data_IF_622455211149
#
_entry.id   IF_622455211149
#
_cell.length_a   1.000
_cell.length_b   1.000
_cell.length_c   1.000
_cell.angle_alpha   90.00
_cell.angle_beta   90.00
_cell.angle_gamma   90.00
#
_symmetry.space_group_name_H-M   'P 1'
#
loop_
_entity.id
_entity.type
_entity.pdbx_description
1 polymer ?
#
# COMPACT_ATOMS: atom_id res chain seq x y z
N UNK A 1 -1.17 26.80 -4.90
CA UNK A 1 -2.15 27.36 -4.12
C UNK A 1 -2.26 27.18 -2.36
N UNK A 2 -2.20 28.32 -1.95
CA UNK A 2 -1.63 27.97 -0.16
C UNK A 2 -2.61 27.06 0.49
N UNK A 3 -1.97 26.57 1.67
CA UNK A 3 -2.09 25.57 2.74
C UNK A 3 -3.22 25.71 3.07
N UNK A 4 -3.66 27.62 3.99
CA UNK A 4 -4.88 27.70 4.51
C UNK A 4 -6.07 28.41 3.48
N UNK A 5 -5.58 28.37 2.54
CA UNK A 5 -6.77 28.51 1.36
C UNK A 5 -7.27 27.20 1.04
N UNK A 6 -6.55 26.00 0.66
CA UNK A 6 -7.14 24.77 0.78
C UNK A 6 -7.86 23.23 2.08
N UNK A 7 -7.11 24.57 3.42
CA UNK A 7 -7.69 24.13 4.40
C UNK A 7 -9.60 24.48 4.97
N UNK A 8 -9.11 25.69 4.23
CA UNK A 8 -11.02 26.27 4.28
C UNK A 8 -11.95 25.06 3.01
N UNK A 9 -11.63 24.89 2.00
CA UNK A 9 -11.87 23.38 1.03
C UNK A 9 -12.16 23.08 1.61
N UNK A 10 -11.55 22.15 2.44
CA UNK A 10 -11.69 20.89 3.10
C UNK A 10 -12.77 21.29 4.16
N UNK A 11 -12.49 22.13 5.03
CA UNK A 11 -13.71 22.41 6.38
C UNK A 11 -15.21 22.76 5.21
N UNK A 12 -14.97 23.09 3.97
CA UNK A 12 -16.39 23.17 3.35
C UNK A 12 -17.00 21.71 3.55
N UNK A 13 -15.62 21.05 2.53
CA UNK A 13 -16.48 19.78 2.16
C UNK A 13 -16.99 18.56 3.81
N UNK A 14 -16.01 18.90 4.39
CA UNK A 14 -15.95 18.34 5.99
C UNK A 14 -17.83 18.76 6.18
N UNK A 15 -18.61 19.97 6.04
CA UNK A 15 -19.83 20.29 7.02
C UNK A 15 -20.63 19.96 6.01
N UNK A 16 -20.27 19.83 4.18
CA UNK A 16 -21.43 19.78 3.48
C UNK A 16 -21.36 17.70 4.01
N UNK A 17 -20.41 16.99 3.80
CA UNK A 17 -20.65 15.47 4.03
C UNK A 17 -20.84 15.33 5.96
N UNK A 18 -20.44 16.07 6.76
CA UNK A 18 -21.34 15.73 8.20
C UNK A 18 -22.99 16.35 8.01
N UNK A 19 -23.45 17.09 6.93
CA UNK A 19 -24.86 17.49 7.00
C UNK A 19 -25.41 16.47 6.18
N UNK A 20 -24.51 15.71 5.35
CA UNK A 20 -25.31 14.74 4.95
C UNK A 20 -25.50 13.40 5.62
N UNK A 21 -25.06 13.35 6.76
CA UNK A 21 -25.02 11.86 7.64
C UNK A 21 -23.97 11.05 6.93
N UNK A 22 -22.56 11.87 6.01
CA UNK A 22 -21.51 10.73 5.58
C UNK A 22 -20.38 10.97 6.63
N UNK A 23 -20.45 10.41 7.80
CA UNK A 23 -19.40 10.50 8.53
C UNK A 23 -18.16 10.05 8.22
N UNK A 24 -17.57 8.78 7.42
CA UNK A 24 -16.42 8.33 6.79
C UNK A 24 -15.38 9.14 6.52
N UNK A 25 -15.62 10.17 5.26
CA UNK A 25 -15.49 11.15 4.18
C UNK A 25 -15.19 12.28 4.82
N UNK A 26 -16.33 12.52 5.92
CA UNK A 26 -16.21 14.23 7.49
C UNK A 26 -15.13 13.66 7.86
N UNK A 27 -14.75 12.54 8.43
CA UNK A 27 -13.61 12.20 9.21
C UNK A 27 -12.24 12.07 8.85
N UNK A 28 -12.93 11.52 7.28
CA UNK A 28 -11.46 11.77 6.39
C UNK A 28 -10.44 13.20 6.09
N UNK A 29 -11.44 14.07 5.66
CA UNK A 29 -11.11 15.49 5.08
C UNK A 29 -10.60 16.32 6.91
N UNK A 30 -11.46 16.04 7.94
CA UNK A 30 -10.56 16.35 8.99
C UNK A 30 -9.82 15.69 9.47
N UNK A 31 -8.86 14.39 9.45
CA UNK A 31 -8.09 14.16 9.25
C UNK A 31 -6.58 14.58 8.50
N UNK A 32 -7.39 15.17 7.47
CA UNK A 32 -5.78 15.80 6.69
C UNK A 32 -6.23 17.77 6.67
N UNK A 33 -6.81 18.01 6.88
CA UNK A 33 -6.67 19.20 7.58
C UNK A 33 -5.96 19.27 8.87
N UNK A 34 -5.84 18.48 9.42
CA UNK A 34 -5.10 18.26 10.82
C UNK A 34 -3.32 18.46 10.63
N UNK A 35 -3.37 17.49 9.14
CA UNK A 35 -2.05 17.01 9.35
C UNK A 35 -1.35 18.42 8.16
N UNK A 36 -2.10 19.30 8.14
CA UNK A 36 -2.00 20.27 7.42
C UNK A 36 -1.31 21.66 8.46
N UNK A 37 -1.96 21.40 9.73
CA UNK A 37 -1.84 22.28 10.93
C UNK A 37 -0.05 22.76 10.89
N UNK A 38 0.18 24.25 11.09
CA UNK A 38 1.51 24.58 10.84
C UNK A 38 2.25 24.58 9.67
N UNK A 39 1.57 24.60 8.95
CA UNK A 39 1.71 24.79 7.28
C UNK A 39 1.28 25.96 6.77
N UNK A 40 0.68 26.65 7.24
CA UNK A 40 -0.42 27.84 6.62
C UNK A 40 0.31 28.73 6.05
N UNK A 41 1.51 29.56 6.44
CA UNK A 41 2.03 30.18 5.25
C UNK A 41 2.68 29.38 4.23
N UNK A 42 2.61 28.41 3.96
CA UNK A 42 3.44 27.89 2.70
C UNK A 42 2.47 27.15 1.80
N UNK A 43 3.02 27.06 0.32
CA UNK A 43 2.38 26.83 -0.77
C UNK A 43 2.07 25.16 -0.69
N UNK A 44 0.57 24.70 -1.29
CA UNK A 44 0.32 23.15 -1.01
C UNK A 44 1.98 22.46 -1.46
N UNK A 45 1.93 22.81 -2.73
CA UNK A 45 3.42 22.58 -3.72
C UNK A 45 4.92 22.16 -2.99
N UNK A 46 4.89 23.34 -2.26
CA UNK A 46 6.02 23.47 -0.89
C UNK A 46 5.53 22.55 0.22
N UNK A 47 4.11 22.11 0.56
CA UNK A 47 4.03 21.03 1.98
C UNK A 47 4.55 19.86 1.13
N UNK A 48 3.75 19.46 0.10
CA UNK A 48 4.19 18.26 -0.54
C UNK A 48 5.19 18.02 -0.59
N UNK A 49 6.57 19.11 -1.28
CA UNK A 49 7.76 18.60 -1.58
C UNK A 49 8.80 18.44 -0.06
N UNK A 50 8.52 18.95 0.57
CA UNK A 50 8.51 18.79 2.43
C UNK A 50 8.46 17.17 2.70
N UNK A 51 7.09 17.22 2.29
CA UNK A 51 6.65 15.69 2.87
C UNK A 51 7.00 14.86 2.41
N UNK A 52 7.51 14.70 0.96
CA UNK A 52 8.14 13.56 0.08
C UNK A 52 9.72 13.70 0.35
N UNK A 53 10.22 14.81 1.06
CA UNK A 53 12.15 14.84 1.25
C UNK A 53 11.88 14.21 2.73
N UNK A 54 10.96 14.30 3.44
CA UNK A 54 10.99 13.82 4.68
C UNK A 54 10.78 12.39 4.62
N UNK A 55 10.09 12.34 3.85
CA UNK A 55 9.09 10.59 3.67
C UNK A 55 10.67 9.66 2.99
N UNK A 56 11.13 10.22 2.12
CA UNK A 56 12.27 9.92 1.60
C UNK A 56 13.56 10.26 2.48
N UNK A 57 13.66 10.80 3.08
CA UNK A 57 14.81 10.76 4.05
C UNK A 57 14.87 9.68 5.53
N UNK A 58 13.58 9.15 5.60
CA UNK A 58 13.25 7.96 6.69
C UNK A 58 13.48 6.29 5.81
N UNK A 59 14.64 6.19 5.62
CA UNK A 59 14.99 5.07 5.67
C UNK A 59 16.67 5.28 5.97
N UNK A 60 16.71 5.41 8.03
CA UNK A 60 17.97 5.09 8.05
C UNK A 60 18.25 3.64 8.02
N UNK A 61 19.04 2.94 7.78
CA UNK A 61 19.22 0.86 7.58
C UNK A 61 19.06 0.73 9.02
N UNK A 62 17.67 -0.07 8.74
CA UNK A 62 17.72 -0.65 10.12
C UNK A 62 18.81 -1.59 10.23
N UNK A 63 19.79 -1.66 11.16
CA UNK A 63 20.71 -3.01 11.60
C UNK A 63 20.53 -4.12 10.70
N UNK A 64 20.82 -4.58 9.50
CA UNK A 64 20.63 -6.03 8.87
C UNK A 64 20.58 -6.59 9.42
N UNK A 65 19.00 -6.81 9.50
CA UNK A 65 19.33 -8.56 9.87
C UNK A 65 19.45 -9.49 8.79
N UNK A 66 20.10 -9.98 9.03
CA UNK A 66 20.76 -11.07 8.30
C UNK A 66 19.96 -12.03 7.49
N UNK A 67 19.74 -11.03 6.36
CA UNK A 67 18.29 -11.75 5.53
C UNK A 67 18.81 -12.26 4.10
N UNK A 68 18.41 -13.80 4.06
CA UNK A 68 18.73 -14.23 3.43
C UNK A 68 17.90 -13.73 2.04
N UNK A 69 19.00 -12.99 1.16
CA UNK A 69 18.27 -12.57 -0.10
C UNK A 69 18.28 -13.44 -0.93
N UNK A 70 18.87 -14.14 -1.21
CA UNK A 70 18.40 -15.04 -1.95
C UNK A 70 16.97 -15.95 -1.91
N UNK A 71 16.93 -16.36 -1.05
CA UNK A 71 15.58 -16.80 -0.54
C UNK A 71 14.46 -16.05 -0.78
N UNK A 72 14.97 -14.52 -0.43
CA UNK A 72 13.81 -13.58 -0.43
C UNK A 72 13.53 -13.03 -1.89
N UNK A 73 13.77 -13.63 -2.98
CA UNK A 73 14.64 -13.03 -4.33
C UNK A 73 13.37 -14.99 -4.59
N UNK A 74 13.68 -15.91 -4.55
CA UNK A 74 13.05 -17.06 -4.96
C UNK A 74 11.63 -17.29 -4.44
N UNK A 75 11.43 -17.18 -3.48
CA UNK A 75 9.88 -16.91 -2.69
C UNK A 75 8.95 -15.89 -3.45
N UNK A 76 9.81 -14.70 -3.56
CA UNK A 76 8.73 -13.21 -4.10
C UNK A 76 8.80 -13.56 -5.17
N UNK A 77 9.36 -14.35 -6.20
CA UNK A 77 9.17 -14.38 -7.70
C UNK A 77 7.99 -15.63 -7.68
N UNK A 78 8.12 -16.69 -6.60
CA UNK A 78 7.26 -17.75 -7.14
C UNK A 78 6.00 -17.29 -6.55
N UNK A 79 5.81 -16.64 -5.80
CA UNK A 79 4.45 -15.56 -5.46
C UNK A 79 3.81 -14.46 -6.80
N UNK A 80 4.73 -14.23 -7.16
CA UNK A 80 4.66 -12.80 -8.24
C UNK A 80 4.64 -13.63 -9.67
N UNK A 81 5.01 -14.49 -9.98
CA UNK A 81 4.74 -16.06 -11.14
C UNK A 81 3.41 -16.36 -10.74
N UNK A 82 2.72 -17.12 -9.60
CA UNK A 82 1.54 -17.69 -9.64
C UNK A 82 0.16 -16.06 -9.71
N UNK A 83 0.81 -15.60 -10.47
CA UNK A 83 -0.67 -13.71 -10.66
C UNK A 83 -1.49 -13.67 -9.85
N UNK A 84 -2.75 -14.01 -10.43
CA UNK A 84 -4.14 -14.50 -9.82
C UNK A 84 -4.50 -15.62 -9.83
N UNK A 85 -3.63 -16.83 -10.07
CA UNK A 85 -4.09 -18.23 -10.26
C UNK A 85 -3.97 -18.29 -8.14
N UNK A 86 -5.19 -19.29 -8.11
CA UNK A 86 -5.51 -19.87 -6.65
C UNK A 86 -4.80 -20.77 -6.32
N UNK A 87 -4.16 -21.86 -6.99
CA UNK A 87 -3.94 -22.77 -6.95
C UNK A 87 -2.64 -22.72 -6.76
N UNK A 88 -2.01 -22.27 -7.90
CA UNK A 88 -0.52 -21.62 -8.07
C UNK A 88 0.05 -20.78 -6.82
N UNK A 89 -1.16 -19.64 -6.47
CA UNK A 89 -0.43 -18.97 -5.02
C UNK A 89 -0.77 -19.44 -3.89
N UNK A 90 -1.42 -20.87 -3.44
CA UNK A 90 -1.88 -21.41 -2.07
C UNK A 90 -0.50 -22.10 -2.04
N UNK A 91 -0.02 -22.91 -3.59
CA UNK A 91 0.92 -23.90 -3.45
C UNK A 91 2.37 -22.79 -2.93
N UNK A 92 2.55 -21.95 -3.64
CA UNK A 92 3.99 -21.07 -3.25
C UNK A 92 4.11 -20.39 -1.92
N UNK A 93 2.51 -19.86 -1.53
CA UNK A 93 2.68 -19.95 0.20
C UNK A 93 2.91 -20.78 1.23
N UNK A 94 2.44 -21.90 0.69
CA UNK A 94 2.45 -23.26 1.20
C UNK A 94 3.79 -23.79 1.63
N UNK A 95 4.75 -23.98 0.20
CA UNK A 95 6.01 -23.36 0.17
C UNK A 95 7.27 -22.75 1.30
N UNK A 96 6.12 -21.66 0.96
CA UNK A 96 7.06 -20.17 1.93
C UNK A 96 7.30 -20.88 2.88
N UNK A 97 5.53 -21.04 3.74
CA UNK A 97 5.47 -21.18 4.98
C UNK A 97 5.65 -22.76 5.47
N UNK A 98 6.62 -23.59 4.72
CA UNK A 98 7.30 -24.31 4.63
C UNK A 98 8.95 -24.49 5.29
N UNK A 99 8.60 -23.34 4.54
CA UNK A 99 10.80 -23.34 4.40
C UNK A 99 11.38 -22.43 6.05
N UNK A 100 11.80 -23.45 6.98
CA UNK A 100 12.27 -23.07 8.13
C UNK A 100 13.32 -22.34 8.29
N UNK A 101 14.20 -22.65 7.02
CA UNK A 101 15.36 -21.67 6.93
C UNK A 101 15.02 -19.61 7.02
N UNK A 102 13.89 -19.51 6.88
CA UNK A 102 12.91 -18.43 6.50
C UNK A 102 12.88 -17.83 8.07
N UNK A 103 13.65 -16.35 8.34
CA UNK A 103 13.61 -15.78 9.79
C UNK A 103 12.19 -14.94 9.50
N UNK A 104 11.98 -14.14 10.64
CA UNK A 104 11.01 -13.14 10.21
C UNK A 104 11.27 -12.34 9.74
N UNK A 105 12.39 -12.02 9.72
CA UNK A 105 12.82 -10.41 8.75
C UNK A 105 12.95 -11.06 7.12
N UNK A 106 13.16 -12.50 6.60
CA UNK A 106 13.12 -12.45 5.62
C UNK A 106 11.66 -12.67 4.86
N UNK A 107 10.63 -12.72 5.93
CA UNK A 107 9.17 -12.59 5.74
C UNK A 107 8.74 -11.48 5.76
N UNK A 108 8.94 -10.48 6.71
CA UNK A 108 8.76 -8.85 6.23
C UNK A 108 9.51 -8.63 4.44
N UNK A 109 10.83 -8.69 4.47
CA UNK A 109 11.62 -8.52 3.09
C UNK A 109 10.60 -9.55 2.24
N UNK A 110 10.10 -10.33 2.15
CA UNK A 110 9.16 -10.99 1.28
C UNK A 110 7.86 -10.41 1.02
N UNK A 111 7.03 -9.99 2.06
CA UNK A 111 5.95 -9.23 2.03
C UNK A 111 5.67 -8.21 1.40
N UNK A 112 7.33 -7.34 1.75
CA UNK A 112 7.36 -5.76 0.88
C UNK A 112 7.96 -5.65 -0.28
N UNK A 113 8.27 -6.67 -1.00
CA UNK A 113 8.60 -7.15 -2.21
C UNK A 113 7.58 -7.33 -3.14
N UNK A 114 6.28 -8.56 -2.31
CA UNK A 114 5.21 -8.80 -3.27
C UNK A 114 4.27 -7.50 -3.23
N UNK A 115 4.36 -6.86 -2.03
CA UNK A 115 3.35 -5.84 -1.81
C UNK A 115 3.88 -4.04 -2.97
N UNK A 116 4.84 -4.76 -3.15
CA UNK A 116 5.71 -3.39 -4.12
C UNK A 116 5.75 -3.99 -5.53
N UNK A 117 5.55 -4.62 -5.77
CA UNK A 117 6.22 -4.90 -7.34
C UNK A 117 4.75 -4.85 -8.15
N UNK A 118 3.48 -4.43 -7.66
CA UNK A 118 2.81 -3.61 -8.91
C UNK A 118 2.98 -2.20 -8.92
N UNK A 119 3.60 -1.64 -8.24
CA UNK A 119 3.82 -0.08 -8.14
C UNK A 119 5.21 0.23 -8.46
N UNK A 120 6.22 -0.89 -8.36
CA UNK A 120 7.67 -0.51 -8.68
C UNK A 120 8.17 0.48 -7.58
N UNK A 121 7.37 0.62 -6.29
CA UNK A 121 7.52 1.45 -5.36
C UNK A 121 8.75 0.51 -4.23
N UNK A 122 9.50 1.72 -3.59
CA UNK A 122 10.39 0.73 -2.51
C UNK A 122 10.19 1.07 -0.79
N UNK A 123 8.69 1.17 -0.84
CA UNK A 123 7.73 1.53 0.40
C UNK A 123 8.00 0.25 1.11
N UNK A 124 8.73 0.77 2.61
CA UNK A 124 9.38 -0.37 3.64
C UNK A 124 7.80 -0.05 4.80
N UNK A 125 7.21 -1.05 4.27
CA UNK A 125 6.15 -1.68 5.49
C UNK A 125 6.63 -2.14 6.89
N UNK A 126 6.29 -1.59 7.87
CA UNK A 126 6.60 -2.16 8.85
C UNK A 126 5.39 -3.27 9.79
N UNK A 127 5.93 -4.52 9.52
CA UNK A 127 4.81 -5.63 9.85
C UNK A 127 4.94 -5.39 11.71
N UNK A 128 4.29 -5.59 12.30
CA UNK A 128 4.32 -6.11 13.72
C UNK A 128 4.11 -7.27 14.28
N UNK A 129 4.07 -8.10 13.67
CA UNK A 129 4.22 -9.86 13.20
C UNK A 129 3.92 -10.59 12.11
N UNK A 130 4.67 -12.04 12.20
CA UNK A 130 4.46 -12.69 10.87
C UNK A 130 3.37 -13.05 10.58
N UNK A 131 2.47 -13.05 11.28
CA UNK A 131 1.50 -12.99 10.83
C UNK A 131 0.59 -11.92 10.37
N UNK A 132 0.92 -10.84 10.24
CA UNK A 132 0.51 -9.49 9.94
C UNK A 132 0.78 -9.48 8.22
N UNK A 133 2.53 -9.67 8.24
CA UNK A 133 3.15 -10.07 6.78
C UNK A 133 2.35 -11.18 6.37
N UNK A 134 1.75 -12.38 6.49
CA UNK A 134 1.32 -13.44 5.66
C UNK A 134 -0.10 -12.42 5.63
N UNK A 135 -0.60 -12.17 6.22
CA UNK A 135 -1.84 -11.11 6.21
C UNK A 135 -1.73 -10.53 4.78
N UNK A 136 -0.83 -9.30 4.58
CA UNK A 136 -0.60 -8.73 3.56
C UNK A 136 -0.28 -9.27 2.21
N UNK A 137 0.74 -10.39 2.47
CA UNK A 137 0.64 -10.79 1.23
C UNK A 137 -0.89 -11.61 0.40
N UNK A 138 -1.74 -12.29 1.33
CA UNK A 138 -2.87 -12.59 0.78
C UNK A 138 -3.30 -11.47 0.61
N UNK A 139 -3.66 -10.52 0.92
CA UNK A 139 -4.45 -9.20 0.83
C UNK A 139 -4.12 -8.23 -0.29
N UNK A 140 -2.67 -8.47 -0.89
CA UNK A 140 -2.58 -8.08 -1.76
C UNK A 140 -2.67 -9.00 -3.19
N UNK A 141 -3.15 -10.39 -2.82
CA UNK A 141 -3.71 -11.43 -4.08
C UNK A 141 -4.78 -11.02 -4.44
N UNK A 142 -5.52 -11.06 -2.82
CA UNK A 142 -6.93 -10.35 -3.33
C UNK A 142 -7.50 -8.95 -3.88
N UNK A 143 -6.75 -8.11 -4.07
CA UNK A 143 -6.86 -7.02 -4.39
C UNK A 143 -6.18 -6.83 -5.83
N UNK A 144 -5.21 -7.80 -6.44
CA UNK A 144 -4.92 -8.39 -7.62
C UNK A 144 -6.22 -9.06 -8.40
N UNK A 145 -6.20 -9.61 -8.00
CA UNK A 145 -7.69 -10.59 -8.32
C UNK A 145 -8.53 -10.23 -8.66
N UNK A 146 -9.37 -9.53 -7.27
CA UNK A 146 -10.31 -8.57 -7.98
C UNK A 146 -10.35 -7.53 -8.92
N UNK A 147 -9.37 -7.00 -9.23
CA UNK A 147 -8.69 -5.87 -9.98
C UNK A 147 -8.70 -6.36 -11.52
N UNK A 148 -7.97 -7.68 -11.63
CA UNK A 148 -8.24 -8.31 -13.07
C UNK A 148 -9.93 -8.75 -13.01
N UNK A 149 -10.48 -9.25 -12.70
CA UNK A 149 -12.09 -9.41 -12.39
C UNK A 149 -12.69 -8.37 -12.94
N UNK A 150 -12.35 -7.15 -12.51
CA UNK A 150 -12.79 -5.64 -12.75
C UNK A 150 -12.61 -5.49 -14.26
N UNK A 151 -11.70 -5.34 -14.18
CA UNK A 151 -10.77 -5.06 -15.80
C UNK A 151 -11.92 -6.51 -16.87
N UNK A 152 -12.09 -7.52 -16.64
CA UNK A 152 -12.47 -8.10 -17.68
C UNK A 152 -13.48 -8.53 -17.78
N UNK A 153 -14.71 -7.85 -16.36
CA UNK A 153 -15.76 -7.09 -16.81
C UNK A 153 -16.24 -6.00 -17.88
N UNK A 154 -15.36 -4.76 -17.25
CA UNK A 154 -15.21 -3.92 -18.44
C UNK A 154 -15.02 -3.99 -19.81
N UNK A 155 -14.15 -4.70 -20.10
CA UNK A 155 -13.95 -5.18 -21.35
C UNK A 155 -14.76 -6.21 -22.31
N UNK A 156 -15.57 -6.69 -21.49
CA UNK A 156 -16.66 -7.46 -21.61
C UNK A 156 -17.93 -6.25 -22.19
N UNK A 157 -18.19 -5.50 -21.26
CA UNK A 157 -19.07 -4.14 -21.82
C UNK A 157 -18.76 -3.82 -22.72
N UNK A 158 -17.21 -3.26 -22.64
CA UNK A 158 -17.20 -2.20 -24.27
C UNK A 158 -17.53 -3.37 -25.29
N UNK A 159 -17.24 -4.72 -25.13
CA UNK A 159 -16.99 -5.38 -26.64
C UNK A 159 -18.74 -5.32 -27.01
N UNK A 160 -19.83 -5.08 -26.44
CA UNK A 160 -21.17 -5.52 -25.99
C UNK A 160 -22.00 -3.95 -26.80
N UNK A 161 -21.10 -3.34 -26.29
CA UNK A 161 -21.46 -1.37 -26.92
C UNK A 161 -20.34 -1.24 -28.31
N UNK A 162 -19.75 -2.09 -29.25
CA UNK A 162 -19.34 -1.90 -30.18
C UNK A 162 -20.11 -2.39 -31.41
#
# INVERSE_FOLDING_TARGET
>A
MKVEEFKVVLQRLEDLYTAAGIAAPAKDLRSVAKLLEGSEGKTLEEFVSETRALLDRAAAPAPEADINEEKVLEHSARLLQAGTDQDAFQKALDLLASDNALSTADWYAIANRYRNAPSGSTHVYKFKSLKAARAAIRDVFIERFESQSKRGILERILRWAS
#
